data_IF_018031312635
#
_entry.id   IF_018031312635
#
_cell.length_a   1.000
_cell.length_b   1.000
_cell.length_c   1.000
_cell.angle_alpha   90.00
_cell.angle_beta   90.00
_cell.angle_gamma   90.00
#
_symmetry.space_group_name_H-M   'P 1'
#
loop_
_entity.id
_entity.type
_entity.pdbx_description
1 polymer ?
#
# COMPACT_ATOMS: atom_id res chain seq x y z
N UNK A 1 17.79 -14.33 11.83
CA UNK A 1 16.86 -13.53 11.06
C UNK A 1 15.61 -14.07 11.86
N UNK A 2 15.51 -15.35 11.59
CA UNK A 2 13.86 -16.39 11.30
C UNK A 2 13.73 -15.92 13.35
N UNK A 3 14.56 -16.31 13.91
CA UNK A 3 14.54 -16.25 15.86
C UNK A 3 14.28 -14.78 15.81
N UNK A 4 14.60 -13.74 15.21
CA UNK A 4 14.19 -12.37 15.66
C UNK A 4 12.76 -12.10 15.25
N UNK A 5 12.29 -12.74 13.96
CA UNK A 5 10.89 -12.56 13.32
C UNK A 5 9.99 -12.73 14.14
N UNK A 6 10.17 -14.43 15.11
CA UNK A 6 9.69 -14.94 16.22
C UNK A 6 9.26 -13.97 17.47
N UNK A 7 10.72 -13.32 17.68
CA UNK A 7 10.67 -12.22 18.55
C UNK A 7 9.92 -11.43 18.88
N UNK A 8 10.02 -10.63 17.34
CA UNK A 8 8.85 -9.44 17.24
C UNK A 8 7.76 -9.96 17.15
N UNK A 9 6.94 -10.99 16.37
CA UNK A 9 5.97 -11.73 16.66
C UNK A 9 5.12 -11.47 18.00
N UNK A 10 5.85 -12.52 18.72
CA UNK A 10 6.08 -12.07 20.30
C UNK A 10 5.62 -11.52 20.80
N UNK A 11 6.44 -10.37 20.68
CA UNK A 11 6.79 -9.22 21.50
C UNK A 11 5.02 -8.14 21.06
N UNK A 12 4.68 -8.49 19.73
CA UNK A 12 3.30 -7.96 19.22
C UNK A 12 2.16 -8.99 20.00
N UNK A 13 2.23 -10.16 19.93
CA UNK A 13 1.26 -10.78 20.27
C UNK A 13 1.02 -10.50 21.70
N UNK A 14 1.28 -10.19 22.45
CA UNK A 14 1.68 -10.40 23.85
C UNK A 14 0.63 -8.90 24.43
N UNK A 15 0.84 -7.66 23.58
CA UNK A 15 -0.79 -6.70 23.69
C UNK A 15 -1.78 -7.18 22.94
N UNK A 16 -2.51 -8.60 22.80
CA UNK A 16 -3.72 -8.68 22.31
C UNK A 16 -4.26 -10.10 22.87
N UNK A 17 -5.07 -10.06 22.99
CA UNK A 17 -5.87 -11.44 23.35
C UNK A 17 -5.37 -12.65 22.46
N UNK A 18 -5.11 -13.73 22.92
CA UNK A 18 -4.89 -15.02 22.42
C UNK A 18 -5.70 -15.63 21.07
N UNK A 19 -7.76 -15.42 21.26
CA UNK A 19 -8.23 -15.32 20.40
C UNK A 19 -8.03 -14.42 19.59
N UNK A 20 -7.77 -13.36 19.50
CA UNK A 20 -7.09 -12.14 18.24
C UNK A 20 -5.87 -12.42 17.50
N UNK A 21 -4.94 -12.99 18.15
CA UNK A 21 -3.93 -13.06 17.54
C UNK A 21 -4.17 -14.50 16.82
N UNK A 22 -5.05 -15.54 17.20
CA UNK A 22 -5.10 -16.95 16.61
C UNK A 22 -5.86 -16.30 14.92
N UNK A 23 -6.69 -15.95 15.11
CA UNK A 23 -7.54 -15.13 13.82
C UNK A 23 -6.49 -14.28 13.17
N UNK A 24 -5.09 -13.49 13.55
CA UNK A 24 -4.65 -13.26 12.55
C UNK A 24 -3.57 -13.94 11.92
N UNK A 25 -3.33 -15.39 12.45
CA UNK A 25 -2.65 -16.38 12.04
C UNK A 25 -2.81 -16.44 10.22
N UNK A 26 -1.98 -16.58 9.43
CA UNK A 26 -2.51 -17.03 8.11
C UNK A 26 -2.77 -18.60 7.95
N UNK A 27 -3.78 -19.28 7.69
CA UNK A 27 -4.09 -20.55 7.81
C UNK A 27 -3.56 -22.03 8.06
N UNK A 28 -2.27 -21.46 6.68
CA UNK A 28 -1.49 -22.75 6.42
C UNK A 28 -0.35 -23.16 7.20
N UNK A 29 0.30 -22.03 8.10
CA UNK A 29 0.87 -22.58 9.38
C UNK A 29 0.19 -21.78 10.94
N UNK A 30 -0.88 -22.30 10.85
CA UNK A 30 -1.49 -21.53 11.94
C UNK A 30 -0.93 -22.51 13.17
N UNK A 31 -0.80 -23.80 13.33
CA UNK A 31 -0.27 -24.27 14.42
C UNK A 31 0.94 -24.23 14.65
N UNK A 32 1.43 -24.11 13.68
CA UNK A 32 3.32 -24.09 14.02
C UNK A 32 3.20 -22.31 14.60
N UNK A 33 2.87 -21.63 13.74
CA UNK A 33 3.01 -20.14 14.24
C UNK A 33 2.46 -20.04 16.16
N UNK A 34 1.53 -20.44 16.14
CA UNK A 34 0.80 -20.39 17.42
C UNK A 34 1.31 -21.42 18.71
N UNK A 35 2.28 -22.79 18.05
CA UNK A 35 2.76 -23.13 19.31
C UNK A 35 4.57 -22.19 19.38
N UNK A 36 4.94 -22.12 18.22
CA UNK A 36 6.26 -20.92 18.55
C UNK A 36 5.86 -19.36 19.10
N UNK A 37 4.92 -19.07 19.01
CA UNK A 37 4.59 -17.26 20.19
C UNK A 37 4.27 -18.00 21.64
N UNK A 38 3.85 -18.85 21.99
CA UNK A 38 3.39 -19.57 23.31
C UNK A 38 4.65 -20.56 23.83
N UNK A 39 5.61 -20.61 23.51
CA UNK A 39 6.74 -21.34 24.23
C UNK A 39 7.73 -20.53 24.83
N UNK A 40 7.83 -20.47 25.74
CA UNK A 40 8.84 -19.97 26.37
C UNK A 40 10.29 -20.36 26.63
N UNK A 41 11.08 -19.76 26.77
CA UNK A 41 12.56 -19.96 26.76
C UNK A 41 12.70 -20.85 28.06
N UNK A 42 12.33 -20.86 29.72
CA UNK A 42 11.98 -21.10 30.34
C UNK A 42 11.26 -22.29 30.59
N UNK A 43 11.02 -22.83 29.78
CA UNK A 43 9.65 -24.31 29.56
C UNK A 43 10.96 -25.04 29.07
N UNK A 44 11.05 -26.40 30.10
CA UNK A 44 11.55 -27.92 29.67
C UNK A 44 12.94 -28.24 28.72
N UNK A 45 13.68 -27.83 28.20
CA UNK A 45 14.37 -28.02 27.73
C UNK A 45 14.04 -29.12 26.24
N UNK A 46 13.50 -30.21 26.21
CA UNK A 46 12.47 -31.00 25.31
C UNK A 46 11.59 -29.72 24.52
N UNK A 47 11.11 -28.88 24.91
CA UNK A 47 9.83 -28.38 24.20
C UNK A 47 10.97 -27.02 23.29
N UNK A 48 12.21 -26.80 24.41
CA UNK A 48 12.50 -25.99 22.87
C UNK A 48 13.53 -26.71 22.07
N UNK A 49 14.43 -27.90 22.38
CA UNK A 49 14.65 -28.38 21.14
C UNK A 49 13.52 -29.08 19.60
N UNK A 50 12.38 -29.39 20.41
CA UNK A 50 11.38 -29.96 19.66
C UNK A 50 10.89 -28.44 18.59
N UNK A 51 10.77 -27.30 19.02
CA UNK A 51 10.76 -25.82 18.22
C UNK A 51 12.45 -25.69 17.50
N UNK A 52 13.16 -25.86 17.73
CA UNK A 52 14.27 -25.59 16.86
C UNK A 52 14.52 -26.72 15.72
N UNK A 53 14.10 -28.13 16.03
CA UNK A 53 13.75 -28.92 15.00
C UNK A 53 12.92 -28.76 14.00
N UNK A 54 11.14 -28.01 14.66
CA UNK A 54 10.85 -27.73 13.50
C UNK A 54 11.25 -26.57 12.61
N UNK A 55 11.79 -25.35 13.31
CA UNK A 55 12.48 -24.59 12.45
C UNK A 55 13.82 -24.95 11.84
N UNK A 56 14.51 -25.86 11.96
CA UNK A 56 15.35 -26.49 11.03
C UNK A 56 14.65 -26.99 9.83
N UNK A 57 13.65 -28.15 10.06
CA UNK A 57 13.14 -28.84 8.84
C UNK A 57 12.31 -27.79 8.02
N UNK A 58 11.81 -26.99 8.31
CA UNK A 58 11.31 -25.89 7.91
C UNK A 58 11.82 -24.91 6.96
N UNK A 59 13.28 -24.59 7.32
CA UNK A 59 14.44 -24.05 6.72
C UNK A 59 15.38 -25.39 5.35
N UNK A 60 15.16 -26.49 6.18
CA UNK A 60 15.35 -27.22 5.04
C UNK A 60 14.48 -27.55 3.59
N UNK A 61 13.34 -27.60 4.13
CA UNK A 61 12.17 -27.48 2.88
C UNK A 61 12.04 -26.14 2.17
N UNK A 62 11.58 -26.40 0.89
CA UNK A 62 11.40 -25.12 -0.18
C UNK A 62 9.39 -24.34 0.08
N UNK A 63 9.64 -24.25 1.60
CA UNK A 63 8.42 -23.71 2.13
C UNK A 63 9.29 -23.03 3.47
N UNK A 64 10.55 -22.78 3.41
CA UNK A 64 10.87 -21.79 4.02
C UNK A 64 10.76 -20.15 4.00
N UNK A 65 10.79 -19.41 2.27
CA UNK A 65 10.16 -18.56 2.15
C UNK A 65 8.53 -17.94 2.37
N UNK A 66 7.68 -19.28 2.16
CA UNK A 66 6.17 -18.67 2.85
C UNK A 66 6.15 -18.99 3.83
N UNK A 67 7.08 -19.63 4.64
CA UNK A 67 7.07 -19.64 6.21
C UNK A 67 7.08 -18.13 6.79
N UNK A 68 8.52 -17.31 6.16
CA UNK A 68 8.72 -16.41 6.43
C UNK A 68 7.97 -15.23 6.00
N UNK A 69 6.99 -15.41 5.12
CA UNK A 69 6.34 -14.40 4.23
C UNK A 69 4.59 -14.65 5.52
N UNK A 70 4.79 -15.75 5.51
CA UNK A 70 3.45 -15.39 6.63
C UNK A 70 3.60 -15.27 8.48
N UNK A 71 4.69 -15.24 8.30
CA UNK A 71 5.35 -14.79 9.46
C UNK A 71 5.61 -13.10 9.88
N UNK A 72 6.02 -12.73 8.59
CA UNK A 72 6.00 -11.45 8.24
C UNK A 72 4.60 -10.79 8.54
N UNK A 73 3.58 -11.72 7.64
CA UNK A 73 2.07 -10.77 7.26
C UNK A 73 1.45 -11.17 8.34
N UNK A 74 1.71 -11.97 9.44
CA UNK A 74 1.31 -12.01 10.86
C UNK A 74 1.66 -10.89 11.65
N UNK A 75 2.89 -10.02 11.97
CA UNK A 75 3.76 -9.09 12.26
C UNK A 75 2.96 -7.95 11.70
N UNK A 76 3.18 -7.95 10.75
CA UNK A 76 1.98 -6.68 9.77
C UNK A 76 0.89 -6.60 10.67
N UNK A 77 0.18 -7.35 10.89
CA UNK A 77 -1.19 -7.36 11.10
C UNK A 77 -1.25 -7.04 12.70
N UNK A 78 -0.33 -7.92 13.10
CA UNK A 78 -0.57 -7.05 14.63
C UNK A 78 0.24 -5.85 15.18
N UNK A 79 0.76 -5.54 14.61
CA UNK A 79 1.55 -3.96 14.42
C UNK A 79 1.03 -3.03 13.89
N UNK A 80 -0.16 -3.18 12.97
CA UNK A 80 -0.88 -2.38 12.81
C UNK A 80 -2.81 -2.89 12.76
N UNK A 81 -2.99 -2.76 13.80
CA UNK A 81 -4.27 -3.49 14.00
C UNK A 81 -5.41 -2.55 12.92
N UNK A 82 -5.55 -1.43 12.73
CA UNK A 82 -6.86 -0.74 12.10
C UNK A 82 -5.80 0.17 11.22
N UNK A 83 -5.73 0.70 10.12
CA UNK A 83 -5.48 1.70 9.03
C UNK A 83 -6.22 2.72 8.78
N UNK A 84 -6.61 4.14 9.39
CA UNK A 84 -7.13 4.91 8.70
C UNK A 84 -6.30 6.12 7.92
N UNK A 85 -7.02 6.30 6.72
CA UNK A 85 -6.50 7.01 5.83
C UNK A 85 -7.44 8.71 6.02
N UNK A 86 -6.49 9.70 5.58
CA UNK A 86 -7.24 10.85 5.92
C UNK A 86 -7.82 11.29 4.20
N UNK A 87 -7.32 10.45 3.26
CA UNK A 87 -7.55 11.00 2.19
C UNK A 87 -6.52 11.58 1.18
N UNK A 88 -6.93 12.10 -0.01
CA UNK A 88 -5.46 13.24 -0.96
C UNK A 88 -5.03 12.04 -1.28
N UNK A 89 -5.17 10.81 -1.69
CA UNK A 89 -4.59 9.56 -2.51
C UNK A 89 -3.96 9.79 -3.87
N UNK A 90 -5.22 10.25 -4.88
CA UNK A 90 -5.56 11.20 -6.34
C UNK A 90 -4.65 12.70 -5.96
N UNK A 91 -4.01 12.96 -4.53
CA UNK A 91 -3.46 14.50 -5.17
C UNK A 91 -2.47 14.73 -6.36
N UNK A 92 -1.35 14.65 -6.02
CA UNK A 92 -0.31 14.68 -7.38
C UNK A 92 0.62 13.37 -7.08
N UNK A 93 1.12 12.98 -7.95
CA UNK A 93 1.98 11.88 -8.18
C UNK A 93 1.65 10.40 -8.39
N UNK A 94 2.39 10.04 -9.42
CA UNK A 94 1.78 8.67 -10.00
C UNK A 94 1.71 7.42 -9.31
N UNK A 95 2.09 7.52 -7.91
CA UNK A 95 1.57 5.88 -7.75
C UNK A 95 0.19 5.67 -6.48
N UNK A 96 -0.55 6.18 -6.90
CA UNK A 96 -2.26 6.40 -6.26
C UNK A 96 -2.70 5.00 -6.70
N UNK A 97 -2.49 4.39 -8.09
CA UNK A 97 -2.99 3.36 -8.68
C UNK A 97 -2.40 2.14 -7.35
N UNK A 98 -0.97 2.13 -7.56
CA UNK A 98 -0.27 1.05 -6.48
C UNK A 98 -0.51 1.22 -5.62
N UNK A 99 -0.88 2.26 -4.65
CA UNK A 99 -1.25 2.41 -3.54
C UNK A 99 -2.50 1.97 -3.12
N UNK A 100 -3.36 2.34 -3.88
CA UNK A 100 -4.95 1.57 -4.25
C UNK A 100 -5.10 -0.37 -3.71
N UNK A 101 -4.08 -0.59 -4.79
CA UNK A 101 -3.98 -1.97 -4.97
C UNK A 101 -3.32 -2.70 -4.09
N UNK A 102 -2.75 -1.50 -2.87
CA UNK A 102 -2.30 -2.74 -1.61
C UNK A 102 -2.92 -2.25 -0.50
N UNK A 103 -3.64 -1.04 -0.55
CA UNK A 103 -4.87 -0.93 0.31
C UNK A 103 -6.58 -1.94 0.06
N UNK A 104 -6.77 -2.30 -1.13
CA UNK A 104 -7.66 -3.49 -1.12
C UNK A 104 -7.35 -4.12 -0.66
N UNK A 105 -6.19 -4.77 -0.33
CA UNK A 105 -5.69 -6.16 0.31
C UNK A 105 -5.47 -6.08 1.83
N UNK A 106 -5.64 -4.55 2.27
CA UNK A 106 -5.18 -4.62 3.80
C UNK A 106 -6.19 -5.23 4.36
N UNK A 107 -5.76 -5.69 6.07
CA UNK A 107 -6.76 -6.87 6.96
C UNK A 107 -7.88 -5.60 7.24
N UNK A 108 -7.82 -4.40 7.78
CA UNK A 108 -8.75 -3.96 8.14
C UNK A 108 -8.04 -2.23 7.57
N UNK A 109 -9.03 -1.77 7.44
CA UNK A 109 -8.80 -0.39 6.28
C UNK A 109 -9.88 0.56 6.47
N UNK A 110 -9.87 2.01 6.93
CA UNK A 110 -10.92 2.98 6.11
C UNK A 110 -10.50 4.07 6.02
N UNK A 111 -11.06 4.54 4.67
CA UNK A 111 -10.54 5.69 4.14
C UNK A 111 -11.82 6.72 4.20
N UNK A 112 -11.07 8.11 4.44
CA UNK A 112 -11.85 9.49 4.32
C UNK A 112 -11.47 9.86 2.89
N UNK A 113 -12.40 10.61 2.87
CA UNK A 113 -12.33 10.94 1.16
C UNK A 113 -11.20 12.56 1.15
N UNK A 114 -10.77 13.14 0.25
CA UNK A 114 -9.85 14.20 0.48
C UNK A 114 -10.57 14.74 -0.83
N UNK A 115 -10.35 16.49 -1.39
CA UNK A 115 -11.25 16.99 -2.09
C UNK A 115 -10.77 15.97 -4.19
N UNK A 116 -9.53 15.96 -3.89
CA UNK A 116 -8.88 14.93 -5.42
C UNK A 116 -9.72 13.86 -5.53
N UNK A 117 -9.86 13.07 -4.15
CA UNK A 117 -9.96 11.55 -4.57
C UNK A 117 -12.14 12.05 -4.69
N UNK A 118 -12.53 12.74 -4.14
CA UNK A 118 -14.07 12.87 -4.68
C UNK A 118 -14.06 13.35 -6.35
N UNK A 119 -13.32 13.80 -6.49
CA UNK A 119 -13.08 14.21 -8.05
C UNK A 119 -12.94 13.19 -8.80
N UNK A 120 -11.79 12.21 -8.87
CA UNK A 120 -11.56 11.00 -8.99
C UNK A 120 -12.88 10.31 -9.44
N UNK A 121 -13.78 10.13 -7.90
CA UNK A 121 -15.10 9.23 -8.01
C UNK A 121 -15.48 9.60 -9.13
N UNK A 122 -15.83 11.44 -8.67
CA UNK A 122 -17.00 11.71 -9.64
C UNK A 122 -16.67 11.73 -11.12
N UNK A 123 -15.39 11.61 -11.39
CA UNK A 123 -15.04 11.01 -12.92
C UNK A 123 -15.53 9.48 -13.33
N UNK A 124 -15.34 8.93 -12.25
CA UNK A 124 -15.82 7.22 -12.48
C UNK A 124 -16.45 6.97 -12.51
N UNK A 125 -17.75 8.09 -11.89
CA UNK A 125 -19.07 8.18 -12.52
C UNK A 125 -19.37 8.61 -13.28
N UNK A 126 -18.78 9.25 -14.49
CA UNK A 126 -19.19 9.52 -15.35
C UNK A 126 -19.30 11.32 -15.73
N UNK A 127 -19.51 12.27 -14.48
CA UNK A 127 -19.23 13.32 -14.16
C UNK A 127 -18.89 13.94 -14.86
N UNK A 128 -18.98 14.88 -16.26
CA UNK A 128 -18.32 15.84 -17.06
C UNK A 128 -17.28 16.88 -16.40
N UNK A 129 -17.91 17.52 -15.69
CA UNK A 129 -17.23 18.45 -14.60
C UNK A 129 -16.04 17.89 -13.99
N UNK A 130 -16.21 16.65 -13.45
CA UNK A 130 -15.62 15.88 -12.55
C UNK A 130 -14.10 15.65 -13.65
N UNK A 131 -14.81 15.21 -14.69
CA UNK A 131 -13.44 14.45 -15.71
C UNK A 131 -12.29 15.37 -16.60
N UNK A 132 -12.78 16.75 -16.57
CA UNK A 132 -12.63 17.75 -16.96
C UNK A 132 -11.33 18.53 -16.25
N UNK A 133 -12.07 18.12 -14.81
CA UNK A 133 -11.11 18.63 -13.77
C UNK A 133 -10.17 17.69 -13.45
N UNK A 134 -9.94 16.53 -13.82
CA UNK A 134 -9.36 15.25 -13.14
C UNK A 134 -8.21 15.51 -14.33
N UNK A 135 -8.59 16.12 -15.85
CA UNK A 135 -7.35 15.89 -17.25
C UNK A 135 -7.04 16.88 -16.63
N UNK A 136 -7.53 18.22 -16.48
CA UNK A 136 -6.72 19.55 -16.06
C UNK A 136 -5.60 18.93 -15.55
N UNK A 137 -6.07 18.55 -14.49
CA UNK A 137 -4.96 18.69 -12.66
C UNK A 137 -3.99 17.42 -13.25
N UNK A 138 -4.06 16.48 -14.06
CA UNK A 138 -2.93 15.48 -14.21
C UNK A 138 -1.93 16.50 -15.64
N UNK A 139 -2.62 16.88 -16.05
CA UNK A 139 -1.74 17.90 -17.52
C UNK A 139 -1.24 18.62 -16.65
N UNK A 140 -1.69 19.33 -15.79
CA UNK A 140 -0.87 20.61 -15.40
C UNK A 140 0.18 20.09 -14.75
N UNK A 141 0.37 18.93 -13.59
CA UNK A 141 1.14 18.75 -12.82
C UNK A 141 1.83 17.61 -13.28
N UNK A 142 1.88 17.45 -15.01
CA UNK A 142 2.54 16.42 -15.35
C UNK A 142 2.81 15.10 -15.43
N UNK A 143 1.02 14.49 -14.64
CA UNK A 143 0.98 13.01 -13.85
C UNK A 143 0.01 12.35 -14.78
N UNK A 144 0.27 12.59 -16.14
CA UNK A 144 -0.56 11.63 -16.97
C UNK A 144 -0.28 10.37 -16.93
N UNK A 145 0.33 10.03 -16.62
CA UNK A 145 0.97 8.26 -16.99
C UNK A 145 0.07 7.77 -15.85
N UNK A 146 -0.86 8.66 -14.79
CA UNK A 146 -1.35 7.74 -14.19
C UNK A 146 -2.85 7.37 -15.20
N UNK A 147 -3.34 8.39 -15.79
CA UNK A 147 -4.42 7.99 -17.01
C UNK A 147 -3.77 7.23 -17.82
N UNK A 148 -2.71 7.37 -18.58
CA UNK A 148 -2.27 5.86 -19.67
C UNK A 148 -1.82 4.69 -19.40
N UNK A 149 -0.64 4.82 -18.17
CA UNK A 149 -0.34 3.45 -18.04
C UNK A 149 -1.61 2.47 -16.78
N UNK A 150 -1.70 3.29 -15.84
CA UNK A 150 -2.49 2.67 -14.60
C UNK A 150 -3.58 2.07 -14.61
N UNK A 151 -4.30 3.35 -15.43
CA UNK A 151 -6.02 3.27 -15.83
C UNK A 151 -6.21 2.97 -17.40
N UNK A 152 -5.29 3.21 -18.38
CA UNK A 152 -5.57 3.01 -19.71
C UNK A 152 -6.00 3.68 -20.71
N UNK A 153 -6.32 5.27 -20.26
CA UNK A 153 -6.94 6.19 -20.55
C UNK A 153 -6.08 6.35 -21.53
N UNK A 154 -6.11 6.84 -23.05
CA UNK A 154 -5.56 7.21 -24.16
C UNK A 154 -5.86 8.75 -24.45
N UNK A 155 -4.95 9.26 -23.98
CA UNK A 155 -5.10 11.14 -24.11
C UNK A 155 -4.75 10.94 -25.68
N UNK A 156 -4.39 10.72 -26.50
CA UNK A 156 -4.01 10.82 -28.37
C UNK A 156 -5.40 11.92 -28.78
N UNK A 157 -7.02 11.58 -28.42
CA UNK A 157 -7.42 12.00 -29.27
C UNK A 157 -7.75 14.28 -28.54
N UNK A 158 -7.30 13.81 -27.52
CA UNK A 158 -7.55 15.44 -26.83
C UNK A 158 -6.21 16.19 -27.20
N UNK A 159 -5.04 15.57 -27.42
CA UNK A 159 -3.94 16.14 -27.68
C UNK A 159 -4.27 16.32 -29.56
N UNK A 160 -4.28 15.48 -30.17
CA UNK A 160 -4.88 15.51 -31.73
C UNK A 160 -5.81 17.36 -31.85
N UNK A 161 -6.53 17.14 -31.13
CA UNK A 161 -8.16 18.11 -30.74
C UNK A 161 -7.09 19.37 -30.36
N UNK A 162 -6.13 19.31 -29.49
CA UNK A 162 -5.85 20.49 -28.95
C UNK A 162 -4.84 21.60 -30.04
N UNK A 163 -3.98 20.22 -30.58
CA UNK A 163 -2.86 20.76 -31.56
C UNK A 163 -3.45 21.26 -32.95
N UNK A 164 -4.89 20.85 -32.78
CA UNK A 164 -5.66 21.19 -34.28
C UNK A 164 -6.51 22.66 -34.06
N UNK A 165 -6.53 22.95 -32.84
CA UNK A 165 -7.32 24.16 -32.60
C UNK A 165 -7.07 25.10 -31.72
N UNK A 166 -5.95 24.94 -31.05
CA UNK A 166 -4.81 25.75 -30.21
C UNK A 166 -3.33 26.05 -30.94
N UNK A 167 -2.96 27.30 -31.30
CA UNK A 167 -1.82 27.69 -31.51
C UNK A 167 -0.70 27.91 -29.93
N UNK A 168 0.14 27.38 -30.08
CA UNK A 168 1.28 26.84 -28.64
C UNK A 168 1.72 28.51 -28.74
N UNK A 169 0.97 29.71 -28.13
CA UNK A 169 1.64 30.62 -27.34
C UNK A 169 3.20 30.21 -26.89
N UNK A 170 3.87 31.02 -27.02
CA UNK A 170 4.98 31.21 -25.62
C UNK A 170 4.96 31.19 -24.34
N UNK A 171 3.71 31.55 -24.05
CA UNK A 171 3.07 31.93 -22.57
C UNK A 171 2.54 29.92 -21.95
N UNK A 172 2.25 29.50 -22.98
CA UNK A 172 1.68 28.00 -22.41
C UNK A 172 2.87 27.19 -21.75
N UNK A 173 4.01 27.14 -23.14
CA UNK A 173 5.10 26.33 -22.65
C UNK A 173 5.83 26.81 -21.26
N UNK A 174 5.74 28.13 -20.57
CA UNK A 174 5.98 28.83 -19.56
C UNK A 174 5.27 28.27 -18.28
N UNK A 175 3.82 28.25 -18.42
CA UNK A 175 2.91 27.70 -17.34
C UNK A 175 3.14 26.02 -16.82
N UNK A 176 3.92 24.79 -18.48
CA UNK A 176 4.07 24.00 -18.19
C UNK A 176 5.37 23.51 -16.88
N UNK A 177 5.59 24.52 -17.21
CA UNK A 177 7.38 24.32 -16.64
C UNK A 177 7.78 24.85 -15.30
N UNK A 178 6.85 26.33 -15.22
CA UNK A 178 7.15 26.95 -14.24
C UNK A 178 6.44 27.14 -13.36
N UNK A 179 5.36 26.12 -13.61
CA UNK A 179 4.41 26.36 -11.28
C UNK A 179 5.43 25.67 -10.86
N UNK A 180 6.05 26.10 -9.81
CA UNK A 180 6.89 25.49 -8.75
C UNK A 180 6.53 24.50 -8.10
N UNK A 181 6.66 23.21 -7.76
CA UNK A 181 6.09 22.55 -6.64
C UNK A 181 6.04 23.34 -5.56
N UNK A 182 5.13 22.95 -4.15
CA UNK A 182 5.08 23.00 -3.43
C UNK A 182 6.67 23.08 -2.21
N UNK A 183 7.43 22.14 -3.05
CA UNK A 183 8.48 21.77 -2.13
C UNK A 183 9.35 23.25 -2.52
N UNK A 184 9.48 23.65 -3.60
CA UNK A 184 10.14 24.67 -4.37
C UNK A 184 9.56 26.12 -3.01
N UNK A 185 8.52 26.39 -2.97
CA UNK A 185 8.33 27.72 -2.34
C UNK A 185 8.43 27.57 -0.58
N UNK A 186 8.98 26.35 -0.05
CA UNK A 186 9.55 26.23 1.66
C UNK A 186 10.65 26.40 1.51
N UNK A 187 11.41 26.67 0.46
CA UNK A 187 13.01 27.58 0.23
C UNK A 187 13.15 28.61 -0.32
N UNK A 188 12.33 29.31 -0.76
CA UNK A 188 12.40 30.92 -0.84
C UNK A 188 12.12 31.80 0.65
#
# INVERSE_FOLDING_TARGET
MLDQLIMVARSLSSRYTRSKVRKAIPRDYAYIIDELLHTHPDENNYRVRYHERIVESILETASADDFIESLASLIKRLAVDHLHLVGDIFDRGGGAAKIMDRLLTYHSLDIQWGNHDLLWMGAAAGEPACIATVLRNNLRYDNYEILENDYGISLRELVAFADATYTAGESITCLLYTSPSPRDRSLS
#
